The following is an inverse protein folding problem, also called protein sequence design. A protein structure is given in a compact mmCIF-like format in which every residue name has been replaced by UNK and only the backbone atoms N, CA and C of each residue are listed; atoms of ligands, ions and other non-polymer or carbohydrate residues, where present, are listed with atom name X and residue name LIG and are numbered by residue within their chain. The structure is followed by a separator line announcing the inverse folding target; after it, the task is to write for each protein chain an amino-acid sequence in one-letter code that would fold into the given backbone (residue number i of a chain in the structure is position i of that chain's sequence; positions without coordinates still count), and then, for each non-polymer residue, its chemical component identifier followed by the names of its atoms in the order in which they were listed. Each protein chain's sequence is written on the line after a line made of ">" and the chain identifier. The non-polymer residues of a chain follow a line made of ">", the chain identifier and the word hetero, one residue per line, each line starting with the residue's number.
data_IF_780202806391
#
_entry.id   IF_780202806391
#
_cell.length_a   1.000
_cell.length_b   1.000
_cell.length_c   1.000
_cell.angle_alpha   90.00
_cell.angle_beta   90.00
_cell.angle_gamma   90.00
#
_symmetry.space_group_name_H-M   'P 1'
#
loop_
_entity.id
_entity.type
_entity.pdbx_description
1 polymer ?
#
# COMPACT_ATOMS: atom_id res chain seq x y z
N UNK A 1 -11.88 -6.91 0.50
CA UNK A 1 -10.12 -6.44 0.86
C UNK A 1 -9.92 -7.86 1.12
N UNK A 2 -8.30 -7.76 1.05
CA UNK A 2 -7.28 -9.07 0.98
C UNK A 2 -6.60 -8.54 2.79
N UNK A 3 -6.97 -9.38 3.76
CA UNK A 3 -6.10 -9.18 5.26
C UNK A 3 -4.73 -9.96 4.69
N UNK A 4 -4.22 -8.85 4.23
CA UNK A 4 -2.54 -8.32 4.43
C UNK A 4 -1.50 -9.57 5.57
N UNK A 5 -2.12 -9.24 6.41
CA UNK A 5 -1.93 -9.87 8.01
C UNK A 5 -1.53 -11.41 7.95
N UNK A 6 -2.09 -11.92 7.62
CA UNK A 6 -2.19 -12.98 7.57
C UNK A 6 -0.95 -13.78 6.47
N UNK A 7 -0.49 -13.16 5.46
CA UNK A 7 0.11 -13.11 4.95
C UNK A 7 1.77 -14.01 5.03
N UNK A 8 2.16 -15.56 5.31
CA UNK A 8 3.11 -15.76 5.38
C UNK A 8 4.63 -15.83 4.63
N UNK A 9 3.85 -16.30 3.38
CA UNK A 9 4.89 -16.36 1.55
C UNK A 9 5.21 -14.91 1.68
N UNK A 10 6.68 -14.87 1.67
CA UNK A 10 7.86 -14.06 1.32
C UNK A 10 7.31 -13.45 -0.48
N UNK A 11 6.88 -14.68 -1.13
CA UNK A 11 6.72 -13.67 -2.76
C UNK A 11 5.08 -15.09 -3.01
N UNK A 12 4.36 -14.11 -3.83
CA UNK A 12 3.18 -14.98 -4.01
C UNK A 12 3.47 -14.46 -5.48
N UNK A 13 2.94 -15.89 -6.19
CA UNK A 13 2.63 -15.51 -7.95
C UNK A 13 2.02 -14.68 -8.22
N UNK A 14 1.59 -14.26 -10.15
CA UNK A 14 0.26 -13.47 -10.30
C UNK A 14 -1.07 -14.37 -10.29
N UNK A 15 -0.68 -16.04 -10.04
CA UNK A 15 -2.21 -16.61 -10.09
C UNK A 15 -2.53 -16.38 -8.62
N UNK A 16 -2.24 -16.86 -7.77
CA UNK A 16 -2.25 -16.68 -6.36
C UNK A 16 -3.37 -15.29 -6.18
N UNK A 17 -2.26 -14.41 -6.76
CA UNK A 17 -2.97 -12.80 -6.47
C UNK A 17 -3.98 -12.68 -7.01
N UNK A 18 -3.97 -13.09 -8.47
CA UNK A 18 -5.27 -13.03 -9.16
C UNK A 18 -6.78 -13.42 -8.55
N UNK A 19 -5.95 -15.42 -7.82
CA UNK A 19 -7.65 -15.99 -7.23
C UNK A 19 -7.74 -15.06 -5.64
N UNK A 20 -6.81 -14.46 -5.11
CA UNK A 20 -6.75 -13.70 -3.69
C UNK A 20 -8.27 -12.79 -4.15
N UNK A 21 -7.63 -12.00 -5.43
CA UNK A 21 -8.49 -11.01 -5.59
C UNK A 21 -9.78 -10.93 -6.37
N UNK A 22 -10.21 -12.18 -6.71
CA UNK A 22 -11.22 -12.38 -7.67
C UNK A 22 -11.14 -11.90 -8.88
N UNK A 23 -9.86 -11.82 -9.77
CA UNK A 23 -9.53 -11.16 -11.04
C UNK A 23 -8.65 -11.96 -12.20
N UNK A 24 -9.04 -11.18 -12.79
CA UNK A 24 -8.04 -11.83 -14.29
C UNK A 24 -6.56 -10.90 -13.79
N UNK A 25 -5.63 -12.77 -14.35
CA UNK A 25 -4.16 -12.08 -14.60
C UNK A 25 -3.79 -11.04 -15.40
N UNK A 26 -4.47 -10.73 -16.79
CA UNK A 26 -4.73 -9.75 -17.72
C UNK A 26 -4.40 -8.51 -16.80
N UNK A 27 -5.88 -8.40 -16.17
CA UNK A 27 -6.13 -7.22 -15.30
C UNK A 27 -4.92 -6.59 -14.49
N UNK A 28 -4.18 -7.59 -13.43
CA UNK A 28 -3.29 -7.27 -12.96
C UNK A 28 -1.90 -6.78 -13.40
N UNK A 29 -1.76 -7.28 -14.75
CA UNK A 29 -0.58 -6.97 -15.97
C UNK A 29 -0.88 -6.00 -16.59
N UNK A 30 -2.03 -5.40 -16.58
CA UNK A 30 -3.09 -3.77 -17.18
C UNK A 30 -2.25 -3.21 -15.98
N UNK A 31 -2.37 -3.06 -14.84
CA UNK A 31 -2.68 -2.40 -13.16
C UNK A 31 -1.23 -2.61 -13.39
N UNK A 32 -0.51 -2.93 -13.17
CA UNK A 32 1.36 -2.97 -13.50
C UNK A 32 2.00 -2.23 -14.47
N UNK A 33 1.51 -2.38 -15.45
CA UNK A 33 1.60 -0.88 -16.56
C UNK A 33 1.43 0.41 -16.61
N UNK A 34 0.29 0.52 -15.80
CA UNK A 34 -0.89 1.71 -15.54
C UNK A 34 0.04 2.22 -14.08
N UNK A 35 0.50 1.61 -13.17
CA UNK A 35 1.01 1.87 -11.77
C UNK A 35 2.40 1.63 -11.72
N UNK A 36 2.79 3.09 -11.78
CA UNK A 36 4.78 3.00 -11.65
C UNK A 36 5.14 2.27 -10.40
N UNK A 37 4.25 2.56 -9.25
CA UNK A 37 4.69 2.38 -7.94
C UNK A 37 4.09 0.60 -7.53
N UNK A 38 2.97 -0.50 -8.28
CA UNK A 38 3.07 -1.16 -8.37
C UNK A 38 4.65 -2.02 -8.80
N UNK A 39 5.71 -2.31 -8.54
CA UNK A 39 6.52 -3.19 -9.18
C UNK A 39 7.21 -4.57 -8.63
N UNK A 40 6.51 -4.93 -8.83
CA UNK A 40 6.57 -6.86 -8.83
C UNK A 40 7.95 -7.15 -9.37
N UNK A 41 9.02 -7.94 -8.03
CA UNK A 41 10.26 -8.36 -9.05
C UNK A 41 9.90 -9.80 -9.93
N UNK A 42 10.76 -9.88 -10.86
CA UNK A 42 10.85 -10.93 -11.86
C UNK A 42 11.97 -12.39 -11.63
N UNK A 43 11.32 -13.18 -11.74
CA UNK A 43 12.82 -14.36 -11.22
C UNK A 43 13.42 -14.72 -12.42
N UNK A 44 14.18 -15.38 -12.30
CA UNK A 44 15.46 -16.17 -13.67
C UNK A 44 14.49 -16.53 -14.65
N UNK A 45 13.09 -16.93 -14.58
CA UNK A 45 12.34 -17.31 -15.52
C UNK A 45 11.27 -16.39 -16.17
N UNK A 46 11.31 -15.00 -16.13
CA UNK A 46 10.37 -13.69 -15.99
C UNK A 46 9.13 -14.21 -15.48
N UNK A 47 9.00 -14.90 -14.10
CA UNK A 47 7.80 -14.56 -13.98
C UNK A 47 7.40 -13.95 -12.94
N UNK A 48 5.94 -12.60 -12.64
CA UNK A 48 6.23 -12.02 -11.61
C UNK A 48 6.29 -12.84 -10.01
N UNK A 49 6.53 -12.13 -8.86
CA UNK A 49 6.75 -12.37 -8.33
C UNK A 49 5.68 -11.34 -6.95
N UNK A 50 4.82 -11.19 -6.20
CA UNK A 50 4.27 -10.76 -5.94
C UNK A 50 4.63 -10.53 -4.49
N UNK A 51 5.74 -9.46 -3.60
CA UNK A 51 5.68 -9.02 -2.06
C UNK A 51 4.00 -9.19 -1.38
N UNK A 52 4.08 -8.97 -0.07
CA UNK A 52 3.34 -8.83 0.42
C UNK A 52 2.32 -6.95 0.36
N UNK A 53 3.86 -5.95 0.20
CA UNK A 53 3.42 -4.95 -0.22
C UNK A 53 3.30 -4.09 -1.50
N UNK A 54 3.20 -5.39 -2.65
CA UNK A 54 2.67 -5.27 -3.97
C UNK A 54 1.43 -5.68 -3.66
N UNK A 55 1.13 -6.44 -2.98
CA UNK A 55 -0.35 -7.11 -2.42
C UNK A 55 -1.65 -5.72 -1.97
N UNK A 56 -1.42 -5.46 -1.02
CA UNK A 56 -1.14 -4.21 -0.78
C UNK A 56 -1.68 -3.18 -1.18
N UNK A 57 -0.64 -2.82 -2.44
CA UNK A 57 -1.40 -1.84 -3.42
C UNK A 57 -2.25 -2.26 -4.44
N UNK A 58 -2.41 -3.25 -4.66
CA UNK A 58 -3.00 -3.94 -5.63
C UNK A 58 -4.41 -4.18 -5.03
N UNK A 59 -4.71 -4.04 -3.47
CA UNK A 59 -5.57 -4.20 -2.91
C UNK A 59 -6.64 -2.71 -2.80
N UNK A 60 -5.48 -1.94 -2.49
CA UNK A 60 -5.75 -0.37 -3.07
C UNK A 60 -6.13 -0.19 -4.20
N UNK A 61 -5.62 -0.59 -5.13
CA UNK A 61 -5.98 -0.60 -6.51
C UNK A 61 -7.33 -0.83 -6.83
N UNK A 62 -7.45 -1.98 -6.73
CA UNK A 62 -8.81 -3.05 -6.58
C UNK A 62 -9.77 -2.00 -6.06
N UNK A 63 -9.63 -1.59 -4.50
CA UNK A 63 -10.59 -0.68 -4.36
C UNK A 63 -11.49 0.36 -4.37
N UNK A 64 -10.29 1.43 -5.25
CA UNK A 64 -10.54 2.61 -6.23
C UNK A 64 -11.18 2.43 -7.32
N UNK A 65 -10.60 1.37 -8.15
CA UNK A 65 -11.65 1.16 -9.74
C UNK A 65 -12.45 0.38 -9.38
N UNK A 66 -13.18 -0.69 -8.51
CA UNK A 66 -13.83 -1.52 -8.42
C UNK A 66 -14.96 -1.02 -7.29
N UNK A 67 -14.52 -0.93 -6.76
CA UNK A 67 -15.40 -0.64 -5.29
C UNK A 67 -16.09 0.56 -5.31
N UNK A 68 -15.32 2.10 -5.54
CA UNK A 68 -15.47 3.15 -5.69
C UNK A 68 -15.49 3.99 -6.93
N UNK A 69 -15.16 2.93 -8.11
CA UNK A 69 -15.45 3.41 -9.54
C UNK A 69 -15.06 4.46 -10.18
N UNK A 70 -13.40 5.00 -9.39
CA UNK A 70 -12.78 5.39 -10.04
C UNK A 70 -12.38 5.33 -11.27
N UNK A 71 -11.94 5.84 -12.26
CA UNK A 71 -10.33 5.70 -13.32
C UNK A 71 -9.44 5.62 -12.93
N UNK A 72 -8.86 5.03 -14.30
CA UNK A 72 -7.14 4.08 -13.96
C UNK A 72 -6.23 6.02 -13.61
N UNK A 73 -6.71 6.70 -14.12
CA UNK A 73 -6.17 8.15 -13.68
C UNK A 73 -6.41 8.58 -12.53
N UNK A 74 -8.00 8.68 -12.12
CA UNK A 74 -8.43 9.07 -10.96
C UNK A 74 -7.70 8.60 -9.62
N UNK A 75 -7.81 7.07 -10.18
CA UNK A 75 -6.99 6.28 -8.74
C UNK A 75 -6.10 6.60 -8.59
N UNK A 76 -5.03 6.79 -9.79
CA UNK A 76 -3.44 7.27 -9.79
C UNK A 76 -3.32 8.59 -8.74
N UNK A 77 -4.43 9.50 -8.91
CA UNK A 77 -4.55 10.38 -8.29
C UNK A 77 -4.42 10.69 -6.81
N UNK A 78 -5.82 9.83 -6.02
CA UNK A 78 -6.39 9.75 -5.05
C UNK A 78 -4.84 8.49 -3.97
N UNK A 79 -4.09 7.87 -4.76
CA UNK A 79 -2.99 7.19 -4.32
C UNK A 79 -2.09 7.90 -4.01
N UNK A 80 -1.28 9.18 -4.80
CA UNK A 80 -0.34 10.62 -4.83
C UNK A 80 -0.93 11.15 -3.60
N UNK A 81 -2.58 11.80 -4.03
CA UNK A 81 -2.92 12.89 -2.70
C UNK A 81 -2.54 11.75 -1.33
N UNK A 82 -3.38 10.74 -1.30
CA UNK A 82 -3.39 9.70 0.36
C UNK A 82 -1.84 9.45 0.70
N UNK A 83 -0.95 9.43 -0.28
CA UNK A 83 0.46 9.63 0.05
C UNK A 83 0.95 10.38 0.96
N UNK A 84 0.30 11.91 0.11
CA UNK A 84 0.87 13.51 0.86
C UNK A 84 0.07 13.60 2.27
N UNK A 85 -1.21 12.93 1.95
CA UNK A 85 -1.58 13.18 3.45
C UNK A 85 -1.06 12.34 4.67
N UNK A 86 -1.02 10.96 4.28
CA UNK A 86 -0.39 9.73 5.31
C UNK A 86 0.94 10.48 5.57
N UNK A 87 2.08 10.76 4.80
CA UNK A 87 3.32 11.37 5.46
C UNK A 87 3.08 13.03 5.96
N UNK A 88 2.45 14.19 5.93
CA UNK A 88 1.71 15.21 7.01
C UNK A 88 1.05 14.28 8.18
N UNK A 89 0.31 13.19 8.09
CA UNK A 89 -0.35 12.49 9.77
C UNK A 89 0.80 12.17 9.99
N UNK A 90 1.94 11.51 9.20
CA UNK A 90 2.98 10.85 10.38
C UNK A 90 3.47 12.11 10.92
N UNK A 91 4.18 13.07 10.21
CA UNK A 91 4.74 14.49 10.57
C UNK A 91 4.58 14.92 12.06
N UNK A 92 2.71 14.76 12.00
CA UNK A 92 1.97 15.50 12.84
C UNK A 92 1.97 14.69 14.33
N UNK A 93 1.83 13.47 13.77
CA UNK A 93 2.31 12.27 15.04
C UNK A 93 3.39 12.71 15.42
N UNK A 94 4.77 12.29 14.90
CA UNK A 94 5.73 12.69 15.52
C UNK A 94 6.20 13.99 16.47
N UNK A 95 5.36 15.46 15.73
CA UNK A 95 5.49 16.16 16.73
C UNK A 95 5.00 16.29 17.82
N UNK A 96 3.44 15.90 17.42
CA UNK A 96 2.97 15.59 19.27
C UNK A 96 3.41 14.51 19.91
N UNK A 97 4.49 13.46 19.42
CA UNK A 97 5.19 12.71 20.32
C UNK A 97 6.22 13.40 20.99
N UNK A 98 7.05 14.15 20.29
CA UNK A 98 7.97 15.10 20.70
C UNK A 98 8.30 16.40 21.87
N UNK A 99 6.45 16.85 21.53
CA UNK A 99 5.92 17.88 22.92
C UNK A 99 5.46 17.15 24.10
N UNK A 100 5.03 15.86 23.96
CA UNK A 100 4.53 15.13 25.05
C UNK A 100 6.00 15.02 25.52
N UNK A 101 6.62 14.37 24.92
CA UNK A 101 8.19 13.84 25.47
C UNK A 101 8.94 15.52 26.21
N UNK A 102 8.59 16.98 25.99
CA UNK A 102 9.33 17.95 26.72
C UNK A 102 8.06 18.40 27.41
N UNK A 103 7.25 18.17 27.71
CA UNK A 103 5.93 17.95 28.83
C UNK A 103 6.55 17.52 30.18
N UNK A 104 6.52 15.80 29.70
CA UNK A 104 7.13 15.09 30.51
C UNK A 104 8.05 15.19 31.32
N UNK A 105 9.31 15.78 30.44
CA UNK A 105 10.80 16.79 31.31
C UNK A 105 10.43 18.20 31.73
N UNK A 106 9.58 18.61 31.24
CA UNK A 106 9.04 19.44 32.42
C UNK A 106 8.64 19.15 33.53
N UNK A 107 7.43 18.28 33.43
CA UNK A 107 6.81 18.02 34.50
C UNK A 107 8.20 17.26 35.71
N UNK A 108 9.23 16.45 35.24
CA UNK A 108 10.20 16.16 36.52
C UNK A 108 10.96 17.03 36.16
N UNK A 109 10.96 18.31 36.36
CA UNK A 109 12.11 19.38 36.59
C UNK A 109 11.13 20.31 37.76
N UNK A 110 9.62 19.97 38.21
CA UNK A 110 9.01 20.49 39.33
C UNK A 110 8.80 19.35 40.71
N UNK A 111 9.37 17.94 40.43
CA UNK A 111 9.03 17.27 41.17
C UNK A 111 10.40 16.82 42.20
#
# INVERSE_FOLDING_TARGET
>A
MIDTTKLEKLYYSIGEVADMLGVSKSLIRYWESEFPTLKPSKNSKGDRRFTKKNIEQLNLIFHLVKERGFTIEGAKNEIKEGKQTYEVRLEVLERLKSMRQRLEKFKDTFE
#
